data_IF_689503190083
#
_entry.id   IF_689503190083
#
_cell.length_a   1.000
_cell.length_b   1.000
_cell.length_c   1.000
_cell.angle_alpha   90.00
_cell.angle_beta   90.00
_cell.angle_gamma   90.00
#
_symmetry.space_group_name_H-M   'P 1'
#
loop_
_entity.id
_entity.type
_entity.pdbx_description
1 polymer ?
#
# COMPACT_ATOMS: atom_id res chain seq x y z
N UNK A 1 -2.54 7.00 2.12
CA UNK A 1 -2.80 6.50 2.99
C UNK A 1 -4.32 5.48 2.75
N UNK A 2 -3.96 4.13 3.33
CA UNK A 2 -4.73 3.03 3.37
C UNK A 2 -5.80 3.16 4.49
N UNK A 3 -7.15 3.27 3.98
CA UNK A 3 -8.06 3.34 5.73
C UNK A 3 -7.67 4.84 6.14
N UNK A 4 -8.42 4.97 7.66
CA UNK A 4 -8.64 5.82 8.26
C UNK A 4 -10.63 6.07 8.36
N UNK A 5 -11.12 6.20 7.30
CA UNK A 5 -12.74 5.97 7.48
C UNK A 5 -12.87 4.38 7.37
N UNK A 6 -13.93 4.25 8.39
CA UNK A 6 -14.93 2.30 8.25
C UNK A 6 -14.70 2.20 6.56
N UNK A 7 -14.55 0.94 6.11
CA UNK A 7 -15.02 0.50 4.80
C UNK A 7 -16.74 0.23 5.28
N UNK A 8 -17.54 0.63 4.51
CA UNK A 8 -18.68 0.20 4.24
C UNK A 8 -18.86 -1.39 3.72
N UNK A 9 -17.62 -1.73 3.37
CA UNK A 9 -18.23 -3.05 2.82
C UNK A 9 -17.69 -4.09 3.82
N UNK A 10 -17.88 -5.09 4.64
CA UNK A 10 -17.86 -6.35 5.57
C UNK A 10 -16.87 -7.07 5.11
N UNK A 11 -15.78 -7.22 6.18
CA UNK A 11 -14.19 -7.73 5.79
C UNK A 11 -13.58 -7.21 4.89
N UNK A 12 -13.61 -5.73 4.32
CA UNK A 12 -12.81 -5.27 3.40
C UNK A 12 -11.20 -5.00 4.00
N UNK A 13 -10.57 -5.16 3.92
CA UNK A 13 -8.64 -5.40 4.13
C UNK A 13 -8.20 -4.68 2.60
N UNK A 14 -7.58 -3.64 2.47
CA UNK A 14 -7.07 -3.63 1.37
C UNK A 14 -5.34 -3.93 1.60
N UNK A 15 -5.21 -4.86 0.10
CA UNK A 15 -4.39 -6.00 0.51
C UNK A 15 -3.01 -5.98 -0.89
N UNK A 16 -2.06 -6.71 -1.11
CA UNK A 16 -1.31 -6.33 -2.23
C UNK A 16 -0.17 -5.20 -2.75
N UNK A 17 -0.61 -4.63 -1.89
CA UNK A 17 0.46 -2.73 -1.65
C UNK A 17 1.26 -2.63 -2.21
N UNK A 18 2.03 -2.12 -3.30
CA UNK A 18 3.69 -1.50 -3.84
C UNK A 18 3.85 -0.34 -4.03
N UNK A 19 4.40 0.38 -2.66
CA UNK A 19 4.90 1.58 -2.74
C UNK A 19 6.32 1.82 -3.49
N UNK A 20 6.67 2.27 -4.68
CA UNK A 20 8.36 2.02 -5.01
C UNK A 20 8.58 2.98 -5.87
N UNK A 21 9.57 3.38 -5.46
CA UNK A 21 10.50 4.41 -6.53
C UNK A 21 9.87 5.69 -6.47
N UNK A 22 9.58 5.89 -5.60
CA UNK A 22 8.65 7.70 -5.28
C UNK A 22 9.48 8.64 -4.72
N UNK A 23 9.24 10.20 -4.55
CA UNK A 23 9.75 10.59 -4.11
C UNK A 23 8.22 11.34 -3.41
N UNK A 24 8.39 10.92 -2.17
CA UNK A 24 6.86 11.50 -1.13
C UNK A 24 7.17 12.24 -0.15
N UNK A 25 6.88 13.59 -0.53
CA UNK A 25 7.34 14.81 -0.02
C UNK A 25 5.94 15.88 0.17
N UNK A 26 5.97 16.84 1.06
CA UNK A 26 5.35 17.84 0.89
C UNK A 26 6.05 18.99 0.71
N UNK A 27 5.47 19.94 0.46
CA UNK A 27 6.15 21.16 0.25
C UNK A 27 6.02 22.19 1.82
N UNK A 28 7.54 22.42 1.62
CA UNK A 28 7.55 23.15 3.45
C UNK A 28 7.05 24.36 3.27
N UNK A 29 6.70 24.75 2.50
CA UNK A 29 5.99 26.32 2.28
C UNK A 29 4.17 26.38 3.14
N UNK A 30 3.81 24.62 3.07
CA UNK A 30 2.64 24.47 3.91
C UNK A 30 2.77 24.54 5.21
N UNK A 31 4.26 24.70 5.89
CA UNK A 31 4.43 24.60 7.74
C UNK A 31 3.47 26.23 8.05
N UNK A 32 2.79 25.73 9.21
CA UNK A 32 1.93 27.12 9.97
C UNK A 32 1.20 27.56 9.04
N UNK A 33 0.75 26.91 8.03
CA UNK A 33 -0.62 27.50 7.10
C UNK A 33 -2.49 27.23 7.32
N UNK A 34 -3.31 27.83 7.46
CA UNK A 34 -4.42 26.98 7.56
C UNK A 34 -4.91 25.43 7.15
N UNK A 35 -4.16 24.90 6.71
CA UNK A 35 -4.50 23.10 6.35
C UNK A 35 -4.14 22.67 7.42
N UNK A 36 -4.91 21.22 8.08
CA UNK A 36 -4.40 20.00 8.34
C UNK A 36 -3.29 19.16 8.03
N UNK A 37 -2.40 19.30 8.20
CA UNK A 37 -1.37 18.45 7.48
C UNK A 37 -1.45 17.38 7.71
N UNK A 38 -1.50 15.85 7.47
CA UNK A 38 -1.07 14.35 7.91
C UNK A 38 0.31 14.01 7.75
N UNK A 39 0.27 12.84 8.14
CA UNK A 39 1.88 12.01 7.87
C UNK A 39 2.24 11.66 6.18
N UNK A 40 3.36 11.48 5.68
CA UNK A 40 3.00 10.91 4.44
C UNK A 40 2.91 9.49 4.75
N UNK A 41 3.21 8.44 4.75
CA UNK A 41 2.28 7.09 4.65
C UNK A 41 2.20 6.67 5.98
N UNK A 42 0.36 6.51 5.33
CA UNK A 42 -0.10 6.30 6.64
C UNK A 42 -0.90 4.18 6.05
N UNK A 43 -0.66 3.65 6.88
CA UNK A 43 -1.39 2.23 6.89
C UNK A 43 -2.53 1.81 8.34
N UNK A 44 -3.62 1.87 8.17
CA UNK A 44 -4.71 1.95 8.70
C UNK A 44 -5.60 0.71 8.77
N UNK A 45 -5.82 0.13 7.63
CA UNK A 45 -6.53 -0.80 7.07
C UNK A 45 -5.90 -1.61 6.43
N UNK A 46 -4.64 -2.28 6.10
CA UNK A 46 -3.66 -2.93 4.85
C UNK A 46 -2.95 -4.10 5.66
N UNK A 47 -3.13 -4.85 4.43
CA UNK A 47 -2.20 -6.03 4.55
C UNK A 47 -1.28 -6.34 2.97
N UNK A 48 -0.28 -7.44 3.35
CA UNK A 48 0.67 -7.35 2.15
C UNK A 48 1.40 -6.39 1.26
N UNK A 49 2.03 -5.50 2.03
CA UNK A 49 2.63 -4.31 1.57
C UNK A 49 4.01 -4.43 1.92
N UNK A 50 4.36 -3.66 0.13
CA UNK A 50 5.86 -3.68 0.32
C UNK A 50 6.22 -1.63 -0.04
N UNK A 51 7.14 -1.40 0.96
CA UNK A 51 7.19 0.05 0.72
C UNK A 51 9.38 -0.26 0.42
N UNK A 52 9.14 -0.22 -0.57
CA UNK A 52 10.81 0.17 -1.44
C UNK A 52 11.34 1.27 -2.41
N UNK A 53 12.87 0.99 -2.26
CA UNK A 53 13.50 2.24 -3.22
C UNK A 53 12.59 4.03 -3.08
N UNK A 54 12.22 4.46 -2.17
CA UNK A 54 11.66 5.78 -1.62
C UNK A 54 12.69 6.85 -1.37
N UNK A 55 12.53 8.04 -1.93
CA UNK A 55 12.71 8.85 -0.96
C UNK A 55 11.54 9.76 0.42
N UNK A 56 11.79 9.41 1.35
CA UNK A 56 10.26 10.14 1.90
C UNK A 56 11.04 11.18 2.62
N UNK A 57 10.54 12.86 2.78
CA UNK A 57 10.48 13.53 3.30
C UNK A 57 9.64 14.68 3.77
N UNK A 58 10.07 15.69 4.46
CA UNK A 58 9.25 16.48 4.89
C UNK A 58 8.04 16.49 5.54
N UNK A 59 8.28 16.01 6.81
CA UNK A 59 7.57 15.60 7.79
C UNK A 59 7.35 16.35 8.49
N UNK A 60 6.76 16.96 9.32
CA UNK A 60 6.63 18.38 10.64
C UNK A 60 5.36 18.24 11.66
N UNK A 61 5.50 18.26 12.70
CA UNK A 61 4.21 18.08 13.92
C UNK A 61 3.30 19.13 13.27
N UNK A 62 2.13 18.63 13.28
CA UNK A 62 0.70 19.24 12.86
C UNK A 62 -0.30 18.69 13.13
N UNK A 63 -1.12 17.63 11.76
CA UNK A 63 -2.24 17.27 12.72
C UNK A 63 -1.90 15.77 13.43
N UNK A 64 -0.76 15.85 13.90
CA UNK A 64 -0.42 14.72 14.49
C UNK A 64 1.30 15.10 14.83
N UNK A 65 1.84 14.06 15.27
CA UNK A 65 3.03 14.07 16.09
C UNK A 65 4.20 14.17 15.10
N UNK A 66 3.86 14.09 13.60
CA UNK A 66 5.32 14.37 12.65
C UNK A 66 5.78 13.09 12.36
N UNK A 67 5.28 12.09 12.87
CA UNK A 67 6.07 10.46 12.17
C UNK A 67 5.84 10.72 10.83
N UNK A 68 6.30 10.47 9.99
CA UNK A 68 6.62 10.14 8.93
C UNK A 68 5.85 9.00 8.22
N UNK A 69 5.82 8.13 8.80
CA UNK A 69 5.61 6.41 8.43
C UNK A 69 4.19 6.47 9.94
N UNK A 70 3.25 5.71 9.85
CA UNK A 70 2.51 4.81 10.55
C UNK A 70 1.62 3.84 10.32
N UNK A 71 2.15 2.93 10.96
CA UNK A 71 1.60 1.75 10.88
C UNK A 71 0.53 1.48 12.11
N UNK A 72 -0.59 1.71 12.04
CA UNK A 72 -1.66 2.34 13.07
C UNK A 72 -2.85 1.66 12.64
N UNK A 73 -3.58 0.54 12.88
CA UNK A 73 -4.84 -0.17 12.66
C UNK A 73 -6.13 0.95 13.25
N UNK A 74 -7.09 1.39 12.58
CA UNK A 74 -7.94 2.44 13.23
C UNK A 74 -9.56 2.20 12.45
N UNK A 75 -9.97 1.73 13.12
CA UNK A 75 -11.57 1.59 13.51
C UNK A 75 -12.57 2.66 13.48
N UNK A 76 -12.11 3.68 12.90
CA UNK A 76 -12.19 5.15 13.33
C UNK A 76 -13.69 5.42 13.89
N UNK A 77 -15.08 4.62 12.86
CA UNK A 77 -16.13 4.51 13.76
C UNK A 77 -16.73 3.50 14.23
N UNK A 78 -15.88 2.68 14.20
CA UNK A 78 -16.38 1.38 15.34
C UNK A 78 -17.24 0.25 14.35
N UNK A 79 -16.81 0.27 12.94
CA UNK A 79 -18.22 -0.84 12.19
C UNK A 79 -17.21 -1.59 11.45
N UNK A 80 -15.85 -1.53 12.09
CA UNK A 80 -14.93 -2.43 11.03
C UNK A 80 -13.93 -3.02 11.92
N UNK A 81 -14.11 -3.82 12.55
CA UNK A 81 -13.54 -4.17 14.06
C UNK A 81 -12.15 -5.21 13.46
N UNK A 82 -12.39 -5.73 11.55
CA UNK A 82 -11.59 -6.47 10.90
C UNK A 82 -10.04 -5.66 10.67
N UNK A 83 -10.63 -4.59 11.01
CA UNK A 83 -9.29 -3.14 10.64
C UNK A 83 -7.93 -3.86 11.25
N UNK A 84 -7.23 -4.06 10.24
CA UNK A 84 -5.48 -4.65 10.69
C UNK A 84 -4.43 -3.98 9.31
N UNK A 85 -3.16 -3.45 10.78
CA UNK A 85 -1.96 -3.87 9.89
C UNK A 85 -0.83 -4.84 9.47
N UNK A 86 -0.98 -5.42 8.48
CA UNK A 86 0.16 -6.78 8.45
C UNK A 86 1.12 -7.06 7.79
N UNK A 87 1.87 -7.60 7.71
CA UNK A 87 3.01 -8.20 6.81
C UNK A 87 3.29 -6.85 5.86
N UNK A 88 4.16 -6.30 6.50
CA UNK A 88 4.75 -4.76 6.10
C UNK A 88 6.05 -5.12 5.71
N UNK A 89 6.60 -4.95 4.62
CA UNK A 89 8.04 -5.22 4.27
C UNK A 89 8.20 -3.14 3.81
N UNK A 90 8.95 -2.55 4.54
CA UNK A 90 9.17 -1.37 4.45
C UNK A 90 11.05 -1.48 4.00
N UNK A 91 11.38 -1.25 2.74
CA UNK A 91 13.17 -1.41 3.19
C UNK A 91 13.54 -0.73 1.68
N UNK A 92 14.76 -0.55 1.76
CA UNK A 92 15.81 0.62 0.72
C UNK A 92 15.50 1.52 0.57
N UNK A 93 14.57 2.23 1.98
CA UNK A 93 14.76 4.31 1.17
C UNK A 93 15.39 4.96 2.12
N UNK A 94 15.50 6.34 1.63
CA UNK A 94 16.03 7.11 2.16
C UNK A 94 14.76 7.97 3.60
N UNK A 95 14.64 8.23 4.24
CA UNK A 95 14.11 9.15 4.74
C UNK A 95 14.69 10.38 5.96
N UNK A 96 14.21 12.06 5.65
CA UNK A 96 15.20 12.72 5.81
C UNK A 96 14.15 13.82 6.07
N UNK A 97 14.34 15.21 6.70
CA UNK A 97 13.80 16.12 7.05
C UNK A 97 12.36 16.10 7.86
N UNK A 98 12.09 15.25 9.12
CA UNK A 98 10.93 14.43 9.14
C UNK A 98 11.21 14.92 10.98
N UNK A 99 9.90 15.51 11.71
CA UNK A 99 9.93 15.30 12.92
C UNK A 99 9.96 13.71 13.95
N UNK A 100 9.78 12.73 13.30
CA UNK A 100 9.81 11.44 13.20
C UNK A 100 9.70 10.45 12.56
N UNK A 101 10.22 9.39 12.60
CA UNK A 101 10.53 7.59 11.44
C UNK A 101 9.37 7.26 11.36
N UNK A 102 8.74 6.68 12.31
CA UNK A 102 7.71 5.63 12.50
C UNK A 102 7.16 5.26 13.57
N UNK A 103 5.00 5.57 13.81
CA UNK A 103 4.62 5.36 14.83
C UNK A 103 3.95 4.04 14.36
N UNK A 104 4.16 3.22 15.17
CA UNK A 104 3.68 1.67 15.38
C UNK A 104 3.32 1.49 16.38
N UNK A 105 1.59 0.97 15.98
CA UNK A 105 0.51 0.70 17.29
C UNK A 105 0.01 -0.89 17.17
N UNK A 106 -0.28 -1.87 18.20
CA UNK A 106 -0.92 -2.76 18.15
C UNK A 106 -2.08 -3.21 17.95
N UNK A 107 -2.82 -2.13 18.43
CA UNK A 107 -4.30 -1.86 18.81
C UNK A 107 -4.73 -0.65 18.05
N UNK A 108 -6.15 -0.30 17.62
CA UNK A 108 -6.81 0.79 17.97
C UNK A 108 -7.15 0.66 19.14
N UNK A 109 -6.72 2.50 19.52
CA UNK A 109 -6.80 2.51 21.70
C UNK A 109 -8.31 3.06 21.41
N UNK A 110 -9.23 3.06 20.56
CA UNK A 110 -10.77 3.80 20.58
C UNK A 110 -11.85 2.94 20.35
N UNK A 111 -11.24 2.12 19.99
CA UNK A 111 -12.40 0.76 18.94
C UNK A 111 -11.52 -0.75 18.92
N UNK A 112 -12.41 -1.85 18.98
CA UNK A 112 -11.97 -2.90 18.69
C UNK A 112 -11.20 -3.23 17.28
N UNK A 113 -9.94 -3.77 17.01
CA UNK A 113 -9.14 -4.09 15.78
C UNK A 113 -8.85 -5.28 15.63
N UNK A 114 -8.02 -5.64 14.96
CA UNK A 114 -7.36 -7.09 15.01
C UNK A 114 -5.76 -6.37 15.15
N UNK A 115 -4.96 -7.33 15.42
CA UNK A 115 -3.47 -6.68 16.46
C UNK A 115 -2.68 -6.63 15.06
N UNK A 116 -1.86 -5.78 15.04
CA UNK A 116 -0.90 -5.26 13.58
C UNK A 116 0.37 -6.45 13.90
N UNK A 117 0.58 -7.00 12.86
CA UNK A 117 1.83 -8.43 13.02
C UNK A 117 2.61 -8.11 11.89
N UNK A 118 3.59 -8.99 11.30
CA UNK A 118 4.66 -9.31 11.14
C UNK A 118 5.06 -7.61 9.95
N UNK A 119 5.92 -6.64 10.78
CA UNK A 119 6.53 -5.56 10.53
C UNK A 119 7.85 -5.75 10.15
N UNK A 120 8.37 -5.23 8.79
CA UNK A 120 9.86 -5.33 8.27
C UNK A 120 9.92 -4.30 8.26
N UNK A 121 11.16 -3.76 8.77
CA UNK A 121 11.59 -2.09 8.34
C UNK A 121 13.23 -2.52 8.39
N UNK A 122 13.71 -2.75 7.05
CA UNK A 122 14.73 -3.49 6.88
C UNK A 122 15.44 -1.99 5.84
N UNK A 123 16.96 -2.37 5.83
CA UNK A 123 18.01 -1.44 5.02
C UNK A 123 17.73 -0.51 4.69
N UNK A 124 17.15 0.84 5.55
CA UNK A 124 17.03 1.98 5.21
C UNK A 124 17.59 3.06 5.72
N UNK A 125 17.97 4.33 5.31
CA UNK A 125 19.06 5.16 5.38
C UNK A 125 17.76 6.30 5.86
N UNK A 126 17.82 6.59 7.36
CA UNK A 126 17.25 7.99 8.22
C UNK A 126 18.12 9.09 8.67
N UNK A 127 18.16 10.15 8.24
CA UNK A 127 19.00 11.22 8.63
C UNK A 127 18.12 12.70 8.48
N UNK A 128 18.69 13.32 9.41
CA UNK A 128 17.73 14.88 9.69
C UNK A 128 16.14 14.39 10.65
N UNK A 129 16.37 13.49 11.37
CA UNK A 129 15.10 13.09 11.97
C UNK A 129 15.28 14.10 13.25
N UNK A 130 14.92 15.10 13.17
CA UNK A 130 15.34 16.01 13.77
C UNK A 130 14.34 17.02 14.66
N UNK A 131 14.49 17.43 15.68
CA UNK A 131 13.75 18.56 16.37
C UNK A 131 13.64 19.85 16.15
N UNK A 132 14.82 20.07 14.88
CA UNK A 132 14.80 21.57 14.33
C UNK A 132 13.13 21.49 13.07
N UNK A 133 12.41 19.76 13.28
CA UNK A 133 11.13 20.13 12.27
C UNK A 133 9.67 19.94 13.75
N UNK A 134 10.30 20.82 14.31
CA UNK A 134 9.38 21.49 15.35
C UNK A 134 8.54 22.53 14.56
N UNK A 135 7.19 23.06 15.21
CA UNK A 135 6.63 24.15 15.47
C UNK A 135 6.36 24.84 16.64
N UNK A 136 6.16 26.36 16.89
CA UNK A 136 6.23 27.22 17.67
C UNK A 136 4.96 26.27 18.78
N UNK A 137 3.77 25.40 18.40
CA UNK A 137 3.01 24.74 19.59
C UNK A 137 3.30 23.15 19.30
N UNK A 138 4.40 23.10 18.60
CA UNK A 138 4.52 21.65 18.65
C UNK A 138 6.20 20.80 18.43
N UNK A 139 6.61 20.51 19.56
CA UNK A 139 7.78 19.44 19.44
C UNK A 139 7.88 18.47 18.69
N UNK A 140 8.60 18.14 17.51
CA UNK A 140 9.11 17.17 17.20
C UNK A 140 10.28 16.45 18.38
N UNK A 141 9.15 15.08 18.56
CA UNK A 141 10.04 13.86 19.09
C UNK A 141 11.10 13.63 18.34
N UNK A 142 11.52 13.54 17.19
CA UNK A 142 12.83 13.22 16.26
C UNK A 142 13.57 11.86 16.87
N UNK A 143 12.62 11.05 16.79
CA UNK A 143 13.11 9.90 17.20
C UNK A 143 12.63 8.95 15.60
N UNK A 144 13.61 7.47 16.04
CA UNK A 144 13.66 6.79 14.43
C UNK A 144 12.02 6.37 14.87
N UNK A 145 11.85 5.99 15.76
CA UNK A 145 10.69 5.14 15.95
C UNK A 145 9.55 5.33 17.59
N UNK A 146 8.77 5.03 17.19
CA UNK A 146 7.53 5.05 18.47
C UNK A 146 6.46 3.60 18.35
N UNK A 147 7.14 2.64 19.37
CA UNK A 147 6.20 1.34 19.09
C UNK A 147 5.62 1.05 20.43
N UNK A 148 3.92 0.77 20.24
CA UNK A 148 3.54 0.57 21.65
C UNK A 148 2.61 -0.44 21.08
N UNK A 149 0.95 -0.78 22.23
CA UNK A 149 -0.41 -0.78 22.06
C UNK A 149 0.21 -2.65 21.50
N UNK A 150 1.57 -2.89 21.91
CA UNK A 150 1.68 -4.70 21.82
C UNK A 150 1.50 -4.70 20.15
N UNK A 151 1.74 -4.60 19.35
CA UNK A 151 2.03 -5.60 17.91
C UNK A 151 2.62 -6.28 17.96
N UNK A 152 3.10 -7.53 17.70
CA UNK A 152 3.87 -8.71 16.97
C UNK A 152 4.35 -8.90 16.14
N UNK A 153 5.68 -9.21 16.02
CA UNK A 153 6.63 -9.88 14.86
C UNK A 153 7.10 -8.66 14.72
N UNK A 154 7.66 -7.64 14.66
CA UNK A 154 8.45 -6.23 14.41
C UNK A 154 9.91 -6.80 14.38
N UNK A 155 10.23 -6.06 13.40
CA UNK A 155 11.88 -6.66 12.88
C UNK A 155 12.44 -5.15 12.06
N UNK A 156 13.22 -4.79 12.83
CA UNK A 156 14.21 -3.80 12.46
C UNK A 156 15.62 -4.03 12.21
N UNK A 157 15.70 -4.32 11.70
CA UNK A 157 17.06 -4.86 10.39
C UNK A 157 17.73 -3.80 9.48
N UNK A 158 19.66 -4.19 9.46
CA UNK A 158 20.21 -3.64 8.56
C UNK A 158 19.71 -1.79 8.42
N UNK A 159 19.24 -0.83 9.30
CA UNK A 159 19.03 0.42 9.17
C UNK A 159 20.05 0.97 9.64
N UNK A 160 20.43 1.97 9.21
CA UNK A 160 21.34 3.47 9.69
C UNK A 160 20.44 4.51 10.17
N UNK A 161 20.38 4.91 11.38
CA UNK A 161 19.78 6.20 11.94
C UNK A 161 20.74 7.25 12.12
N UNK A 162 20.48 8.19 12.00
CA UNK A 162 21.23 9.47 12.71
C UNK A 162 20.04 10.72 12.87
N UNK A 163 19.54 10.69 14.20
CA UNK A 163 18.89 11.37 14.49
C UNK A 163 19.16 12.25 16.12
N UNK A 164 18.63 13.28 16.10
CA UNK A 164 18.74 13.91 17.73
C UNK A 164 17.45 14.39 18.39
N UNK A 165 16.75 13.41 18.37
CA UNK A 165 16.02 13.95 19.45
C UNK A 165 16.13 12.88 21.24
N UNK A 166 15.33 12.59 22.30
CA UNK A 166 16.27 12.13 23.24
C UNK A 166 16.33 10.80 23.53
N UNK A 167 15.78 10.34 22.66
CA UNK A 167 15.34 8.45 22.33
C UNK A 167 15.44 8.04 20.67
N UNK A 168 16.09 7.41 20.18
CA UNK A 168 16.06 7.00 19.73
C UNK A 168 14.73 5.96 19.09
N UNK A 169 14.51 4.80 19.88
CA UNK A 169 13.04 4.12 19.92
C UNK A 169 12.31 4.30 21.22
N UNK A 170 11.49 4.84 20.99
CA UNK A 170 10.62 5.26 22.07
C UNK A 170 9.55 3.79 22.49
N UNK A 171 9.19 2.95 23.26
CA UNK A 171 8.22 1.59 23.44
C UNK A 171 7.46 1.80 24.81
N UNK A 172 5.93 2.07 24.65
CA UNK A 172 5.38 2.30 25.40
C UNK A 172 4.29 1.37 25.65
N UNK A 173 3.54 2.15 26.95
CA UNK A 173 2.00 1.00 27.10
C UNK A 173 1.09 1.52 26.35
N UNK A 174 0.18 0.99 26.61
CA UNK A 174 -0.63 1.07 25.46
C UNK A 174 -1.98 0.49 25.60
N UNK A 175 -3.26 1.01 25.25
CA UNK A 175 -4.33 -0.27 25.13
C UNK A 175 -3.86 -1.48 24.27
N UNK A 176 -4.48 -2.61 25.10
CA UNK A 176 -4.40 -4.01 24.43
C UNK A 176 -5.50 -4.54 25.12
N UNK A 177 -6.27 -5.71 24.05
CA UNK A 177 -7.40 -6.10 24.85
C UNK A 177 -7.18 -7.20 25.88
N UNK A 178 -5.64 -8.05 25.95
CA UNK A 178 -5.26 -9.21 27.15
C UNK A 178 -4.70 -8.27 27.74
N UNK A 179 -5.05 -6.87 28.23
CA UNK A 179 -4.00 -6.55 29.35
C UNK A 179 -2.33 -6.68 29.44
N UNK A 180 -2.03 -7.21 28.51
CA UNK A 180 -0.69 -7.19 28.20
C UNK A 180 -0.12 -6.47 27.24
N UNK A 181 0.66 -5.63 27.59
CA UNK A 181 1.07 -4.35 26.98
C UNK A 181 3.00 -4.93 26.00
N UNK A 182 2.94 -6.10 26.26
CA UNK A 182 4.10 -6.81 25.42
C UNK A 182 4.10 -7.31 24.03
N UNK A 183 5.35 -6.84 23.48
CA UNK A 183 5.35 -7.17 22.20
C UNK A 183 6.44 -8.23 21.70
N UNK A 184 5.70 -9.39 21.96
CA UNK A 184 6.39 -10.41 21.33
C UNK A 184 6.69 -10.55 19.67
N UNK A 185 8.26 -11.32 19.55
CA UNK A 185 8.93 -11.66 18.27
C UNK A 185 9.44 -9.59 18.06
N UNK A 186 9.27 -9.53 18.98
CA UNK A 186 10.68 -8.03 18.27
C UNK A 186 12.29 -8.42 18.11
N UNK A 187 12.21 -8.06 17.13
CA UNK A 187 14.06 -8.65 16.44
C UNK A 187 14.12 -7.30 16.31
N UNK A 188 15.47 -6.71 16.84
CA UNK A 188 16.20 -5.67 16.82
C UNK A 188 17.98 -5.82 16.08
N UNK A 189 18.20 -6.05 14.74
CA UNK A 189 19.48 -6.44 14.60
C UNK A 189 20.18 -5.79 13.59
N UNK A 190 21.86 -5.89 13.53
CA UNK A 190 22.45 -5.20 12.42
C UNK A 190 22.26 -3.51 12.22
N UNK A 191 21.65 -2.86 13.09
CA UNK A 191 21.38 -1.40 12.76
C UNK A 191 22.74 -0.59 13.50
N UNK A 192 22.75 0.50 12.55
CA UNK A 192 23.54 1.65 13.18
C UNK A 192 22.45 2.87 13.73
N UNK A 193 22.91 2.97 15.18
CA UNK A 193 21.78 4.03 15.55
C UNK A 193 22.93 4.89 17.03
N UNK A 194 22.30 6.14 16.49
CA UNK A 194 22.61 6.44 17.76
C UNK A 194 21.69 6.17 19.01
N UNK A 195 22.34 6.72 20.27
CA UNK A 195 22.24 6.34 21.31
C UNK A 195 20.99 7.76 22.05
N UNK A 196 21.52 8.90 21.43
CA UNK A 196 21.38 10.21 21.77
C UNK A 196 20.81 10.02 23.61
N UNK A 197 20.13 10.35 24.12
CA UNK A 197 20.27 10.34 25.95
C UNK A 197 19.90 8.98 26.27
N UNK A 198 18.70 8.21 25.61
CA UNK A 198 18.11 7.29 26.49
C UNK A 198 18.23 5.98 25.09
N UNK A 199 18.86 6.06 24.11
CA UNK A 199 18.84 4.70 23.25
C UNK A 199 17.43 4.61 22.74
N UNK A 200 17.11 3.06 23.59
CA UNK A 200 16.15 2.13 23.45
C UNK A 200 15.32 2.70 24.58
N UNK A 201 14.09 3.21 25.11
CA UNK A 201 13.65 3.55 26.25
C UNK A 201 12.25 2.88 26.15
N UNK A 202 12.02 2.70 27.19
CA UNK A 202 10.35 1.66 27.35
C UNK A 202 9.88 3.30 28.59
N UNK A 203 8.77 3.73 28.32
CA UNK A 203 8.27 4.99 28.98
C UNK A 203 7.71 4.91 30.27
N UNK A 204 7.89 3.74 30.90
CA UNK A 204 7.32 3.20 32.34
C UNK A 204 8.33 2.57 33.46
N UNK A 205 9.72 2.33 32.27
CA UNK A 205 10.71 1.15 33.07
C UNK A 205 12.33 2.09 32.93
N UNK A 206 12.15 3.08 31.93
CA UNK A 206 13.39 3.45 31.57
C UNK A 206 14.24 2.49 30.29
N UNK A 207 15.53 3.03 30.38
CA UNK A 207 16.47 2.63 29.22
C UNK A 207 16.97 0.99 29.24
N UNK A 208 17.61 0.57 27.68
CA UNK A 208 18.09 -0.42 27.33
C UNK A 208 17.17 -1.39 27.60
N UNK A 209 17.87 -2.28 28.82
CA UNK A 209 17.62 -3.32 28.87
C UNK A 209 16.15 -3.70 29.81
N UNK A 210 15.82 -2.97 30.47
CA UNK A 210 14.82 -2.32 31.04
C UNK A 210 14.13 -2.44 30.23
N UNK A 211 13.86 -1.55 29.78
CA UNK A 211 12.66 -1.29 28.54
C UNK A 211 12.09 -2.65 27.79
N UNK A 212 13.49 -3.04 27.76
CA UNK A 212 13.31 -4.25 26.41
C UNK A 212 12.95 -5.80 27.22
N UNK A 213 12.96 -5.76 28.52
CA UNK A 213 12.81 -7.00 28.98
C UNK A 213 11.73 -6.60 29.90
N UNK A 214 10.71 -5.40 30.45
CA UNK A 214 9.52 -4.78 30.69
C UNK A 214 8.54 -5.48 28.89
N UNK A 215 9.07 -4.36 27.97
CA UNK A 215 7.83 -4.59 26.94
C UNK A 215 7.99 -5.39 26.03
N UNK A 216 9.76 -6.00 25.15
CA UNK A 216 9.60 -6.95 24.24
C UNK A 216 10.23 -8.44 24.73
N UNK A 217 9.48 -9.28 25.92
CA UNK A 217 9.78 -10.33 25.78
C UNK A 217 10.63 -11.33 24.93
N UNK A 218 11.75 -12.11 25.34
CA UNK A 218 12.51 -12.79 24.55
C UNK A 218 12.76 -11.95 23.04
N UNK A 219 12.71 -10.38 23.15
CA UNK A 219 13.65 -9.76 22.31
C UNK A 219 14.71 -10.47 21.74
N UNK A 220 15.25 -10.17 20.18
CA UNK A 220 16.48 -10.39 20.19
C UNK A 220 16.93 -9.29 19.53
N UNK A 221 18.18 -8.63 20.07
CA UNK A 221 18.95 -7.65 20.49
C UNK A 221 20.41 -7.74 20.08
N UNK A 222 21.03 -7.85 18.95
CA UNK A 222 22.19 -8.39 18.61
C UNK A 222 22.46 -7.36 17.10
N UNK A 223 24.10 -7.54 17.21
CA UNK A 223 25.03 -7.26 16.12
C UNK A 223 24.55 -5.32 15.65
N UNK A 224 24.06 -4.57 16.64
CA UNK A 224 23.71 -3.43 16.71
C UNK A 224 24.63 -2.57 16.95
N UNK A 225 25.42 -1.49 16.39
CA UNK A 225 26.37 -0.69 17.15
C UNK A 225 25.51 0.87 17.19
N UNK A 226 25.39 1.05 18.88
CA UNK A 226 25.05 2.27 19.48
C UNK A 226 25.87 3.21 19.78
N UNK A 227 25.86 4.46 19.29
CA UNK A 227 26.77 5.12 19.06
C UNK A 227 26.37 6.04 20.34
N UNK A 228 27.15 6.28 21.32
CA UNK A 228 27.18 6.80 22.50
C UNK A 228 26.46 6.15 23.57
N UNK A 229 26.06 4.78 23.61
CA UNK A 229 25.19 4.06 24.50
C UNK A 229 26.55 3.65 25.71
N UNK A 230 26.13 3.62 26.54
CA UNK A 230 27.08 2.44 27.21
C UNK A 230 26.63 0.71 27.41
N UNK A 231 27.74 0.24 27.38
CA UNK A 231 27.64 -1.33 27.21
C UNK A 231 26.49 -2.24 27.89
N UNK A 232 26.84 -1.56 29.44
CA UNK A 232 25.77 -2.10 30.64
C UNK A 232 24.38 -2.03 30.52
N UNK A 233 24.27 -0.97 29.69
CA UNK A 233 22.49 -0.99 29.27
C UNK A 233 22.07 -1.66 28.25
N UNK A 234 22.59 -2.54 27.51
CA UNK A 234 22.37 -3.26 26.47
C UNK A 234 22.72 -5.15 26.91
N UNK A 235 21.65 -5.59 26.11
CA UNK A 235 22.36 -6.86 25.65
C UNK A 235 23.67 -7.13 25.45
N UNK A 236 23.73 -8.18 25.55
CA UNK A 236 25.61 -8.44 24.64
C UNK A 236 25.66 -8.90 23.36
N UNK A 237 26.75 -8.88 22.80
CA UNK A 237 26.56 -9.35 21.35
C UNK A 237 26.28 -7.83 20.86
N UNK A 238 25.80 -6.73 21.05
CA UNK A 238 26.06 -5.01 20.50
C UNK A 238 27.29 -4.32 20.54
N UNK A 239 27.85 -3.14 19.84
CA UNK A 239 29.19 -2.52 20.08
C UNK A 239 28.46 -1.02 20.22
N UNK A 240 29.21 -0.71 21.28
CA UNK A 240 29.27 0.68 21.54
C UNK A 240 30.08 1.73 21.36
N UNK A 241 30.16 2.44 19.96
CA UNK A 241 31.61 3.29 19.80
C UNK A 241 31.22 4.78 20.79
N UNK A 242 31.92 5.47 20.73
CA UNK A 242 31.99 6.52 21.40
C UNK A 242 31.06 7.22 19.89
N UNK A 243 30.19 8.66 20.62
CA UNK A 243 29.83 9.27 19.41
C UNK A 243 30.67 9.73 18.36
N UNK A 244 32.39 10.34 18.50
CA UNK A 244 33.28 10.83 18.33
C UNK A 244 33.32 9.42 16.88
N UNK A 245 33.61 8.03 17.66
CA UNK A 245 33.96 7.60 16.98
C UNK A 245 32.81 6.77 15.89
N UNK A 246 31.38 6.82 16.55
CA UNK A 246 30.05 6.64 15.48
C UNK A 246 30.05 7.40 14.09
N UNK A 247 30.94 9.03 14.49
CA UNK A 247 30.59 10.11 13.64
C UNK A 247 31.57 9.50 12.47
N UNK A 248 32.70 9.78 12.90
CA UNK A 248 34.21 8.84 12.56
C UNK A 248 34.20 7.95 11.39
N UNK A 249 33.33 6.76 11.80
CA UNK A 249 32.76 5.71 10.91
C UNK A 249 32.16 6.13 9.36
N UNK A 250 31.65 7.50 9.08
CA UNK A 250 30.85 7.50 8.00
C UNK A 250 32.12 7.96 6.94
N UNK A 251 31.92 8.03 5.95
CA UNK A 251 32.63 8.40 4.82
C UNK A 251 32.60 10.48 4.93
N UNK A 252 30.90 10.77 5.10
CA UNK A 252 31.36 12.49 5.03
C UNK A 252 29.68 12.84 5.72
N UNK A 253 29.42 12.97 6.78
CA UNK A 253 27.69 12.85 7.44
C UNK A 253 27.27 14.11 6.89
N UNK A 254 28.36 15.20 6.31
CA UNK A 254 27.96 16.25 6.38
C UNK A 254 27.55 16.75 4.69
N UNK A 255 27.81 15.66 4.14
CA UNK A 255 27.06 15.50 2.15
C UNK A 255 25.61 14.73 2.36
N UNK A 256 25.64 14.01 3.89
CA UNK A 256 24.68 12.77 4.18
C UNK A 256 25.24 11.86 3.17
N UNK A 257 26.72 11.26 3.33
CA UNK A 257 27.54 10.36 3.06
C UNK A 257 27.61 9.03 3.95
N UNK A 258 26.49 8.34 4.13
CA UNK A 258 26.85 7.51 5.69
C UNK A 258 27.34 6.33 5.25
N UNK A 259 27.79 6.03 4.15
CA UNK A 259 28.62 4.78 3.84
C UNK A 259 30.07 4.59 5.21
N UNK A 260 30.19 3.56 5.22
CA UNK A 260 31.04 3.03 6.46
C UNK A 260 32.47 3.48 5.68
N UNK A 261 33.51 3.90 6.62
CA UNK A 261 35.13 3.97 5.84
C UNK A 261 35.94 2.38 6.08
N UNK A 262 36.89 2.36 5.19
CA UNK A 262 37.32 0.93 5.48
C UNK A 262 37.49 0.41 6.44
N UNK A 263 38.18 1.32 7.66
CA UNK A 263 38.70 1.40 8.71
C UNK A 263 37.62 1.12 10.01
N UNK A 264 36.01 1.10 9.82
CA UNK A 264 35.08 1.16 10.79
C UNK A 264 34.86 -0.64 11.31
N UNK A 265 35.08 -0.61 12.33
CA UNK A 265 34.43 -1.80 13.33
C UNK A 265 33.43 -2.14 12.53
N UNK A 266 31.90 -1.56 12.22
CA UNK A 266 31.20 -2.14 11.59
C UNK A 266 31.11 -2.29 10.45
N UNK A 267 32.06 -2.28 9.46
CA UNK A 267 32.40 -2.89 7.89
C UNK A 267 32.02 -4.38 8.02
N UNK A 268 31.56 -5.09 7.50
CA UNK A 268 31.48 -6.42 7.11
C UNK A 268 30.96 -7.22 8.33
N UNK A 269 30.41 -6.99 9.59
CA UNK A 269 30.62 -7.05 10.74
C UNK A 269 28.84 -7.41 11.37
N UNK A 270 27.44 -7.47 10.66
CA UNK A 270 26.40 -7.99 10.50
C UNK A 270 26.43 -9.35 10.70
N UNK A 271 25.04 -10.00 11.30
CA UNK A 271 25.15 -11.30 10.93
C UNK A 271 25.07 -11.95 9.72
N UNK A 272 25.55 -11.46 8.41
CA UNK A 272 25.06 -11.78 7.06
C UNK A 272 26.46 -11.48 6.58
N UNK A 273 27.77 -11.07 7.54
CA UNK A 273 28.54 -10.56 6.79
C UNK A 273 28.85 -9.51 5.81
N UNK A 274 27.89 -8.34 6.06
CA UNK A 274 27.90 -7.64 5.25
C UNK A 274 27.83 -6.15 6.45
N UNK A 275 28.26 -4.92 6.02
CA UNK A 275 27.90 -3.97 6.59
C UNK A 275 27.14 -3.40 7.75
N UNK A 276 27.22 -3.08 9.40
CA UNK A 276 25.97 -3.09 10.15
C UNK A 276 25.55 -2.03 9.37
N UNK A 277 24.18 -1.77 9.51
CA UNK A 277 23.30 -0.43 8.93
C UNK A 277 23.08 -1.11 7.69
N UNK A 278 23.22 -0.01 7.20
CA UNK A 278 22.09 0.21 5.62
C UNK A 278 23.39 -0.21 4.01
N UNK A 279 23.28 -1.47 3.90
CA UNK A 279 23.39 -1.79 2.29
C UNK A 279 23.13 -0.69 1.22
N UNK A 280 24.39 0.19 0.97
CA UNK A 280 24.29 1.04 0.31
C UNK A 280 23.88 0.57 -1.55
N UNK A 281 24.83 -0.89 -1.97
CA UNK A 281 24.64 -0.89 -2.97
C UNK A 281 23.09 -1.57 -3.11
N UNK A 282 22.68 -2.06 -2.03
CA UNK A 282 20.82 -2.54 -2.41
C UNK A 282 20.19 -1.44 -2.37
N UNK A 283 20.37 -0.40 -1.60
CA UNK A 283 19.72 0.70 -1.12
C UNK A 283 19.36 1.79 -2.95
N UNK A 284 21.18 1.93 -3.30
CA UNK A 284 20.95 2.43 -4.58
C UNK A 284 20.84 1.55 -5.73
N UNK A 285 20.57 0.75 -6.20
CA UNK A 285 20.21 -0.66 -7.10
C UNK A 285 18.46 -0.21 -6.56
N UNK A 286 17.66 -0.41 -5.70
CA UNK A 286 16.69 -0.07 -5.58
C UNK A 286 16.13 1.66 -5.79
N UNK A 287 16.87 2.55 -5.60
CA UNK A 287 16.46 4.02 -5.81
C UNK A 287 16.61 3.95 -7.67
N UNK A 288 17.72 3.28 -7.90
CA UNK A 288 18.13 3.80 -9.51
C UNK A 288 17.53 2.78 -10.29
N UNK A 289 16.63 1.57 -9.98
CA UNK A 289 16.14 1.07 -10.52
C UNK A 289 15.03 1.28 -11.39
N UNK A 290 15.28 0.68 -13.01
CA UNK A 290 14.30 1.28 -13.86
C UNK A 290 12.94 0.58 -13.56
N UNK A 291 11.75 1.13 -13.57
CA UNK A 291 10.29 0.62 -13.39
C UNK A 291 10.62 -0.38 -14.42
N UNK A 292 10.33 -1.76 -14.07
CA UNK A 292 9.90 -2.48 -14.96
C UNK A 292 8.86 -1.72 -15.56
N UNK A 293 8.46 -2.07 -16.65
CA UNK A 293 7.30 -1.99 -17.69
C UNK A 293 6.06 -2.09 -16.44
N UNK A 294 5.44 -1.60 -16.00
CA UNK A 294 4.28 -1.54 -15.95
C UNK A 294 3.29 -2.50 -16.27
N UNK A 295 2.85 -4.33 -16.14
CA UNK A 295 1.86 -4.46 -16.71
C UNK A 295 0.73 -3.53 -16.39
N UNK A 296 0.41 -4.22 -18.42
CA UNK A 296 -0.93 -2.61 -18.69
C UNK A 296 -2.02 -3.24 -17.69
N UNK A 297 -3.17 -2.00 -17.09
CA UNK A 297 -4.17 -2.21 -16.13
C UNK A 297 -4.68 -3.04 -16.09
N UNK A 298 -4.76 -4.29 -15.38
CA UNK A 298 -5.62 -5.03 -15.51
C UNK A 298 -7.30 -5.11 -14.73
N UNK A 299 -7.96 -4.78 -15.17
CA UNK A 299 -9.47 -4.79 -14.45
C UNK A 299 -10.73 -5.68 -15.06
N UNK A 300 -11.33 -6.00 -14.24
CA UNK A 300 -12.57 -6.46 -14.90
C UNK A 300 -13.61 -5.77 -14.98
N UNK A 301 -14.93 -5.53 -15.82
CA UNK A 301 -16.22 -4.49 -15.78
C UNK A 301 -17.36 -5.69 -15.72
N UNK A 302 -18.30 -5.52 -15.16
CA UNK A 302 -19.72 -6.73 -15.17
C UNK A 302 -20.14 -5.82 -15.95
N UNK A 303 -20.61 -6.51 -16.96
CA UNK A 303 -21.91 -5.76 -18.16
C UNK A 303 -23.02 -5.58 -17.84
N UNK A 304 -23.69 -5.60 -16.59
CA UNK A 304 -24.75 -5.36 -15.96
C UNK A 304 -24.03 -4.00 -15.10
N UNK A 305 -22.95 -3.83 -15.37
CA UNK A 305 -22.71 -2.02 -14.32
C UNK A 305 -22.28 -1.42 -15.45
N UNK A 306 -22.90 -1.34 -16.71
CA UNK A 306 -23.05 0.18 -17.60
C UNK A 306 -23.19 0.95 -17.21
N UNK A 307 -22.90 2.67 -17.44
CA UNK A 307 -23.30 3.86 -17.06
C UNK A 307 -24.61 4.03 -17.13
N UNK A 308 -25.08 4.82 -15.70
CA UNK A 308 -26.44 5.06 -15.60
C UNK A 308 -26.42 6.54 -16.17
N UNK A 309 -27.86 6.71 -16.34
CA UNK A 309 -28.40 8.05 -16.75
C UNK A 309 -29.43 7.69 -18.21
N UNK A 310 -29.92 6.39 -17.92
CA UNK A 310 -31.12 5.89 -18.56
C UNK A 310 -30.70 6.09 -20.61
N UNK A 311 -32.22 5.57 -21.19
CA UNK A 311 -31.81 5.18 -22.40
C UNK A 311 -31.65 6.55 -22.80
N UNK A 312 -31.01 6.63 -24.48
CA UNK A 312 -30.53 7.36 -25.08
C UNK A 312 -28.60 7.79 -24.52
N UNK A 313 -28.27 7.33 -22.98
CA UNK A 313 -27.41 8.28 -21.99
C UNK A 313 -26.41 7.05 -21.79
N UNK A 314 -26.88 6.03 -20.88
CA UNK A 314 -26.72 4.84 -20.32
C UNK A 314 -25.97 3.42 -21.35
N UNK A 315 -27.21 3.53 -21.72
CA UNK A 315 -27.15 2.19 -22.96
C UNK A 315 -28.55 2.16 -24.12
N UNK A 316 -28.86 1.83 -24.78
CA UNK A 316 -30.32 1.59 -25.73
C UNK A 316 -30.20 0.49 -25.94
N UNK A 317 -32.14 0.22 -25.41
CA UNK A 317 -32.43 -1.21 -25.88
C UNK A 317 -33.56 -1.15 -26.71
N UNK A 318 -34.01 -2.02 -27.28
CA UNK A 318 -34.72 -2.50 -28.51
C UNK A 318 -36.24 -2.12 -27.86
N UNK A 319 -36.20 -2.82 -26.95
CA UNK A 319 -37.37 -3.43 -25.98
C UNK A 319 -38.09 -2.52 -24.65
N UNK A 320 -38.85 -1.73 -24.30
CA UNK A 320 -39.16 -1.51 -23.37
C UNK A 320 -39.48 -2.98 -21.98
N UNK A 321 -38.80 -2.43 -20.53
CA UNK A 321 -38.42 -3.02 -19.27
C UNK A 321 -37.40 -4.46 -19.66
N UNK A 322 -37.14 -4.40 -18.66
CA UNK A 322 -36.06 -5.86 -18.62
C UNK A 322 -36.97 -7.04 -18.15
N UNK A 323 -36.79 -7.92 -19.24
CA UNK A 323 -36.89 -9.37 -19.37
C UNK A 323 -36.59 -9.83 -18.60
N UNK A 324 -35.62 -9.98 -18.04
CA UNK A 324 -34.69 -10.82 -17.03
C UNK A 324 -35.04 -10.61 -15.83
N UNK A 325 -35.63 -9.31 -15.89
CA UNK A 325 -36.64 -9.11 -14.13
C UNK A 325 -35.14 -8.56 -12.78
N UNK A 326 -34.08 -8.67 -12.97
CA UNK A 326 -32.95 -8.72 -11.98
C UNK A 326 -31.44 -7.72 -12.29
N UNK A 327 -31.10 -7.24 -11.04
CA UNK A 327 -30.39 -6.62 -10.95
C UNK A 327 -30.89 -4.45 -11.16
N UNK A 328 -31.23 -4.28 -12.09
CA UNK A 328 -31.83 -2.96 -12.42
C UNK A 328 -32.82 -3.00 -12.97
N UNK A 329 -33.65 -1.86 -12.78
CA UNK A 329 -35.83 -1.54 -13.31
C UNK A 329 -35.83 -0.71 -13.90
N UNK A 330 -34.57 -0.79 -15.16
CA UNK A 330 -34.50 0.27 -16.32
C UNK A 330 -34.94 -0.93 -17.24
N UNK A 331 -34.32 -0.92 -18.28
CA UNK A 331 -34.85 -1.27 -20.21
C UNK A 331 -33.88 -2.33 -20.20
N UNK A 332 -32.51 -2.56 -19.92
CA UNK A 332 -31.25 -3.32 -20.45
C UNK A 332 -32.20 -4.95 -19.84
N UNK A 333 -31.83 -5.63 -20.58
CA UNK A 333 -32.22 -6.99 -20.07
C UNK A 333 -31.18 -7.94 -19.31
N UNK A 334 -31.63 -8.36 -17.93
CA UNK A 334 -30.31 -8.76 -17.31
C UNK A 334 -31.15 -9.74 -16.43
N UNK A 335 -30.00 -10.84 -16.46
CA UNK A 335 -31.04 -12.54 -15.84
C UNK A 335 -29.49 -12.94 -14.58
N UNK A 336 -29.75 -14.00 -13.93
CA UNK A 336 -28.47 -14.28 -13.19
C UNK A 336 -27.41 -15.54 -13.69
N UNK A 337 -26.65 -15.02 -13.81
CA UNK A 337 -25.20 -15.82 -14.67
C UNK A 337 -24.92 -17.25 -13.27
N UNK A 338 -25.06 -18.53 -13.69
CA UNK A 338 -24.55 -19.73 -13.81
C UNK A 338 -22.95 -20.09 -14.14
N UNK A 339 -22.44 -18.80 -14.50
CA UNK A 339 -20.97 -18.71 -15.05
C UNK A 339 -20.26 -19.19 -13.85
N UNK A 340 -18.71 -19.40 -14.03
CA UNK A 340 -17.66 -19.36 -12.84
C UNK A 340 -17.47 -17.86 -11.81
N UNK A 341 -18.04 -17.62 -10.74
CA UNK A 341 -18.40 -16.47 -10.30
C UNK A 341 -19.46 -16.11 -9.72
N UNK A 342 -20.87 -16.23 -10.70
CA UNK A 342 -22.20 -16.25 -10.90
C UNK A 342 -22.22 -14.88 -11.11
N UNK A 343 -23.09 -13.86 -10.36
CA UNK A 343 -23.35 -12.54 -10.61
C UNK A 343 -24.64 -12.52 -11.73
N UNK A 344 -24.50 -11.42 -12.89
CA UNK A 344 -25.40 -11.36 -13.81
C UNK A 344 -25.28 -11.65 -15.01
N UNK A 345 -25.66 -11.65 -16.21
CA UNK A 345 -25.48 -11.34 -17.46
C UNK A 345 -26.56 -10.43 -18.24
N UNK A 346 -25.89 -9.95 -19.29
CA UNK A 346 -27.01 -9.40 -20.02
C UNK A 346 -27.45 -10.58 -21.11
N UNK A 347 -29.07 -10.30 -21.05
CA UNK A 347 -29.73 -11.55 -22.21
C UNK A 347 -30.50 -10.97 -23.46
N UNK A 348 -31.23 -11.46 -23.87
CA UNK A 348 -32.16 -11.03 -25.16
C UNK A 348 -31.79 -9.71 -26.16
N UNK A 349 -30.50 -9.88 -25.75
CA UNK A 349 -29.54 -8.78 -26.57
C UNK A 349 -30.38 -8.59 -28.45
N UNK A 350 -30.00 -7.55 -28.63
CA UNK A 350 -30.55 -7.31 -30.01
C UNK A 350 -30.10 -6.30 -31.02
N UNK A 351 -29.39 -6.74 -32.14
CA UNK A 351 -28.94 -5.95 -32.79
C UNK A 351 -29.39 -4.15 -32.99
N UNK A 352 -28.67 -3.17 -33.03
CA UNK A 352 -29.18 -2.23 -32.87
C UNK A 352 -28.77 -1.77 -31.29
N UNK A 353 -28.64 -2.60 -30.27
CA UNK A 353 -28.63 -2.04 -29.00
C UNK A 353 -27.03 -1.61 -28.67
N UNK A 354 -26.69 -0.99 -27.49
CA UNK A 354 -25.24 -0.74 -27.28
C UNK A 354 -25.54 -0.42 -25.60
N UNK A 355 -24.11 -0.23 -24.64
CA UNK A 355 -23.77 -0.10 -23.84
C UNK A 355 -23.07 0.79 -23.30
N UNK A 356 -22.79 1.58 -22.34
CA UNK A 356 -21.92 2.79 -22.42
C UNK A 356 -20.70 2.35 -20.92
N UNK A 357 -19.74 2.33 -20.64
CA UNK A 357 -18.19 2.35 -19.44
C UNK A 357 -18.02 3.24 -19.00
N UNK A 358 -17.88 4.00 -18.46
CA UNK A 358 -16.97 5.31 -18.13
C UNK A 358 -15.51 4.51 -17.00
N UNK A 359 -14.38 4.67 -18.07
CA UNK A 359 -13.55 4.13 -17.36
C UNK A 359 -12.24 4.63 -17.06
N UNK A 360 -11.42 4.09 -16.10
CA UNK A 360 -10.26 5.66 -15.96
C UNK A 360 -8.81 4.29 -16.60
N UNK A 361 -7.84 4.70 -17.07
CA UNK A 361 -6.96 4.00 -17.93
C UNK A 361 -5.63 4.41 -16.85
N UNK A 362 -4.79 4.56 -16.29
CA UNK A 362 -3.57 4.68 -15.58
C UNK A 362 -2.48 5.13 -16.54
N UNK A 363 -2.14 4.93 -17.38
CA UNK A 363 -1.64 5.53 -18.56
C UNK A 363 -2.45 5.28 -19.82
N UNK A 364 -1.57 5.86 -20.73
CA UNK A 364 -2.46 5.10 -22.39
C UNK A 364 -1.58 3.76 -22.35
N UNK A 365 -2.24 3.07 -23.62
CA UNK A 365 -1.48 2.28 -24.02
C UNK A 365 -2.48 0.74 -25.32
N UNK A 366 -2.07 -0.09 -25.81
CA UNK A 366 -2.56 -1.29 -26.53
C UNK A 366 -2.94 -2.10 -25.79
N UNK A 367 -3.97 -2.36 -25.34
CA UNK A 367 -4.71 -2.90 -24.32
C UNK A 367 -5.17 -4.87 -25.77
N UNK A 368 -5.08 -5.53 -24.36
CA UNK A 368 -6.20 -6.92 -24.68
C UNK A 368 -7.59 -6.66 -24.00
N UNK A 369 -8.19 -7.01 -24.56
CA UNK A 369 -9.94 -6.77 -24.07
C UNK A 369 -10.39 -7.82 -24.27
N UNK A 370 -10.56 -8.91 -23.30
CA UNK A 370 -11.29 -10.34 -22.76
C UNK A 370 -12.58 -9.90 -22.78
N UNK A 371 -13.65 -10.70 -23.41
CA UNK A 371 -14.94 -10.91 -23.19
C UNK A 371 -15.41 -11.95 -23.04
N UNK A 372 -16.67 -12.21 -22.07
CA UNK A 372 -16.72 -13.53 -21.26
C UNK A 372 -18.56 -13.25 -22.34
N UNK A 373 -18.62 -14.30 -23.24
CA UNK A 373 -20.27 -14.56 -24.04
C UNK A 373 -20.36 -15.71 -23.94
N UNK A 374 -22.02 -16.04 -24.12
CA UNK A 374 -22.38 -17.29 -24.22
C UNK A 374 -23.30 -17.39 -25.75
N UNK A 375 -24.17 -17.92 -25.98
CA UNK A 375 -24.70 -18.14 -27.42
C UNK A 375 -25.71 -20.06 -27.73
N UNK A 376 -26.26 -20.08 -27.78
CA UNK A 376 -26.97 -21.38 -28.03
C UNK A 376 -27.23 -21.86 -29.50
N UNK A 377 -26.10 -20.94 -30.37
CA UNK A 377 -26.27 -21.54 -31.79
C UNK A 377 -24.85 -20.08 -32.50
N UNK A 378 -24.90 -20.15 -33.64
CA UNK A 378 -24.27 -18.88 -34.48
C UNK A 378 -24.34 -17.79 -34.01
N UNK A 379 -23.67 -17.00 -33.00
CA UNK A 379 -24.17 -15.58 -31.95
C UNK A 379 -24.06 -14.61 -33.59
N UNK A 380 -23.71 -13.30 -32.92
CA UNK A 380 -24.53 -12.20 -33.66
C UNK A 380 -22.60 -11.61 -33.60
N UNK A 381 -22.73 -10.79 -34.71
CA UNK A 381 -21.60 -9.55 -34.52
C UNK A 381 -21.60 -8.27 -33.64
N UNK A 382 -20.91 -7.61 -32.67
CA UNK A 382 -20.61 -6.71 -31.80
C UNK A 382 -19.56 -5.98 -32.48
N UNK A 383 -19.13 -4.37 -31.91
CA UNK A 383 -17.89 -3.99 -31.63
C UNK A 383 -17.94 -3.16 -30.56
N UNK A 384 -16.49 -2.30 -30.29
CA UNK A 384 -16.43 -1.41 -29.09
C UNK A 384 -15.82 -0.35 -29.54
N UNK A 385 -16.15 0.24 -29.11
CA UNK A 385 -15.71 1.69 -29.41
C UNK A 385 -15.43 2.55 -28.07
N UNK A 386 -14.55 3.27 -28.17
CA UNK A 386 -13.49 4.53 -27.51
C UNK A 386 -14.05 5.78 -27.39
N UNK A 387 -14.24 6.36 -26.70
CA UNK A 387 -14.50 7.44 -27.06
C UNK A 387 -15.18 7.99 -28.98
N UNK A 388 -16.24 6.62 -28.42
CA UNK A 388 -16.97 7.06 -30.17
C UNK A 388 -16.59 6.82 -30.96
N UNK A 389 -15.03 5.80 -31.10
CA UNK A 389 -14.15 5.48 -32.11
C UNK A 389 -14.19 4.12 -32.30
N UNK A 390 -14.73 3.12 -33.15
CA UNK A 390 -14.61 1.96 -33.12
C UNK A 390 -12.90 1.50 -33.26
N UNK A 391 -12.87 0.33 -32.26
CA UNK A 391 -11.29 0.30 -31.96
C UNK A 391 -11.05 -1.67 -32.52
N UNK A 392 -11.87 -1.90 -32.77
CA UNK A 392 -12.50 -3.20 -32.82
C UNK A 392 -12.38 -3.78 -34.47
N UNK A 393 -13.22 -3.56 -34.70
CA UNK A 393 -14.23 -4.08 -35.99
C UNK A 393 -15.13 -4.87 -35.72
N UNK A 394 -15.56 -5.69 -36.12
CA UNK A 394 -16.50 -6.61 -35.75
C UNK A 394 -16.13 -7.61 -35.07
N UNK A 395 -17.10 -8.28 -34.29
CA UNK A 395 -16.52 -9.41 -33.41
C UNK A 395 -17.39 -10.49 -33.50
N UNK A 396 -17.54 -11.76 -33.55
CA UNK A 396 -18.38 -12.61 -33.58
C UNK A 396 -18.27 -13.02 -32.46
N UNK A 397 -19.88 -13.47 -31.59
CA UNK A 397 -20.15 -14.27 -30.37
C UNK A 397 -19.98 -16.04 -31.36
N UNK A 398 -18.96 -16.85 -30.54
CA UNK A 398 -19.13 -18.20 -31.35
C UNK A 398 -20.18 -18.97 -30.98
N UNK A 399 -20.89 -20.06 -31.34
CA UNK A 399 -21.64 -20.90 -30.91
C UNK A 399 -21.02 -21.43 -29.63
N UNK A 400 -21.11 -21.74 -28.24
CA UNK A 400 -20.84 -22.18 -27.36
C UNK A 400 -21.93 -23.37 -27.03
N UNK A 401 -23.06 -23.66 -27.51
CA UNK A 401 -23.93 -24.94 -27.23
C UNK A 401 -24.61 -24.78 -25.89
N UNK A 402 -25.03 -23.38 -25.76
CA UNK A 402 -26.18 -22.77 -24.68
C UNK A 402 -26.43 -21.38 -24.18
N UNK A 403 -27.36 -20.93 -23.94
CA UNK A 403 -27.58 -19.68 -23.35
C UNK A 403 -26.33 -19.14 -22.28
N UNK A 404 -26.26 -20.18 -21.38
CA UNK A 404 -25.76 -20.20 -20.59
C UNK A 404 -23.86 -20.73 -20.52
N UNK A 405 -23.91 -21.35 -21.48
CA UNK A 405 -22.56 -22.18 -21.70
C UNK A 405 -21.43 -21.18 -22.27
N UNK A 406 -20.23 -20.87 -21.31
CA UNK A 406 -19.70 -19.65 -21.67
C UNK A 406 -18.13 -20.15 -22.14
N UNK A 407 -17.84 -19.03 -22.82
CA UNK A 407 -16.42 -19.05 -23.54
C UNK A 407 -15.71 -17.59 -23.02
N UNK A 408 -14.62 -17.41 -23.62
CA UNK A 408 -13.61 -16.23 -23.44
C UNK A 408 -12.86 -16.17 -24.62
N UNK A 409 -13.56 -14.62 -25.57
CA UNK A 409 -13.06 -14.03 -26.48
C UNK A 409 -12.13 -13.38 -26.28
N UNK A 410 -11.01 -12.85 -27.44
CA UNK A 410 -10.01 -11.89 -26.86
C UNK A 410 -9.45 -10.99 -27.80
N UNK A 411 -9.75 -9.68 -28.18
CA UNK A 411 -9.91 -9.27 -28.99
C UNK A 411 -8.16 -8.00 -27.95
N UNK A 412 -7.32 -8.42 -29.09
CA UNK A 412 -5.79 -7.72 -28.98
C UNK A 412 -6.37 -6.80 -29.43
N UNK A 413 -4.87 -5.18 -29.13
CA UNK A 413 -4.40 -4.14 -29.86
C UNK A 413 -5.25 -3.46 -29.98
N UNK A 414 -6.08 -2.79 -28.64
CA UNK A 414 -7.06 -2.02 -28.70
C UNK A 414 -6.02 -0.96 -28.09
N UNK A 415 -6.40 0.28 -28.62
CA UNK A 415 -5.27 1.51 -28.20
C UNK A 415 -6.70 2.42 -27.05
N UNK A 416 -6.26 2.69 -25.99
CA UNK A 416 -7.08 3.25 -24.93
C UNK A 416 -6.22 4.33 -24.26
N UNK A 417 -6.68 5.64 -23.98
CA UNK A 417 -5.58 7.27 -23.51
C UNK A 417 -5.44 6.78 -21.84
N UNK A 418 -4.87 7.51 -21.32
CA UNK A 418 -5.08 8.16 -20.40
C UNK A 418 -5.77 8.71 -19.80
N UNK A 419 -6.41 8.67 -18.61
CA UNK A 419 -7.29 8.91 -17.42
C UNK A 419 -8.74 8.30 -18.24
N UNK A 420 -10.04 9.28 -17.80
CA UNK A 420 -11.28 9.13 -18.12
C UNK A 420 -11.61 8.69 -19.74
N UNK A 421 -12.06 8.08 -19.95
CA UNK A 421 -12.63 7.27 -21.28
C UNK A 421 -14.11 6.66 -21.19
N UNK A 422 -15.06 6.74 -22.52
CA UNK A 422 -16.44 6.12 -22.26
C UNK A 422 -15.88 4.88 -23.57
N UNK A 423 -16.53 3.90 -23.17
CA UNK A 423 -15.84 2.61 -23.97
C UNK A 423 -17.58 2.32 -23.99
N UNK A 424 -17.79 2.51 -25.37
CA UNK A 424 -19.06 1.74 -25.57
C UNK A 424 -19.03 0.11 -26.60
N UNK A 425 -19.68 -0.39 -26.02
CA UNK A 425 -20.26 -2.13 -26.94
C UNK A 425 -21.33 -2.14 -27.55
N UNK A 426 -21.26 -2.06 -28.97
CA UNK A 426 -22.15 -1.89 -30.07
C UNK A 426 -22.64 -3.40 -30.65
N UNK A 427 -23.93 -3.38 -30.70
CA UNK A 427 -24.95 -4.81 -31.01
C UNK A 427 -24.66 -4.94 -32.31
N UNK A 428 -24.17 -5.13 -33.47
CA UNK A 428 -24.14 -4.93 -34.64
C UNK A 428 -25.12 -5.89 -35.38
N UNK A 429 -25.08 -7.39 -35.40
CA UNK A 429 -26.19 -8.03 -36.01
C UNK A 429 -26.65 -8.93 -34.92
N UNK A 430 -27.70 -9.85 -35.40
CA UNK A 430 -28.38 -10.89 -34.77
C UNK A 430 -27.84 -11.94 -35.40
N UNK A 431 -27.20 -13.55 -34.14
CA UNK A 431 -27.28 -14.27 -34.79
C UNK A 431 -28.11 -15.62 -35.27
N UNK A 432 -27.77 -16.24 -35.39
CA UNK A 432 -28.60 -17.85 -36.30
C UNK A 432 -29.59 -17.59 -35.30
N UNK A 433 -29.75 -17.62 -33.81
CA UNK A 433 -31.06 -17.54 -32.78
C UNK A 433 -31.74 -16.45 -32.49
N UNK A 434 -31.45 -15.55 -33.53
CA UNK A 434 -32.52 -14.38 -33.57
C UNK A 434 -32.00 -13.38 -33.08
N UNK A 435 -30.93 -13.20 -31.77
CA UNK A 435 -30.17 -12.12 -31.02
C UNK A 435 -28.50 -12.35 -31.04
N UNK A 436 -28.06 -11.51 -30.73
CA UNK A 436 -26.65 -11.14 -30.89
C UNK A 436 -25.93 -12.14 -29.99
N UNK A 437 -26.19 -12.85 -28.16
CA UNK A 437 -25.75 -13.22 -27.84
C UNK A 437 -25.93 -12.82 -26.48
N UNK A 438 -25.42 -13.26 -25.09
CA UNK A 438 -25.25 -12.99 -23.75
C UNK A 438 -23.66 -12.62 -23.56
N UNK A 439 -24.04 -11.65 -22.66
CA UNK A 439 -22.49 -11.06 -22.11
C UNK A 439 -22.57 -11.19 -20.62
N UNK A 440 -21.33 -11.84 -20.42
CA UNK A 440 -21.11 -11.40 -18.49
C UNK A 440 -20.35 -10.83 -18.11
N UNK A 441 -18.85 -10.54 -18.00
CA UNK A 441 -17.82 -9.75 -18.19
C UNK A 441 -17.26 -9.20 -19.52
N UNK A 442 -16.20 -7.65 -19.39
CA UNK A 442 -15.09 -7.86 -19.99
C UNK A 442 -14.01 -7.46 -18.91
N UNK A 443 -12.82 -7.92 -19.66
CA UNK A 443 -11.39 -7.49 -18.48
C UNK A 443 -10.68 -6.85 -19.93
N UNK A 444 -10.17 -5.73 -19.29
CA UNK A 444 -8.94 -4.86 -19.81
C UNK A 444 -7.53 -5.37 -19.75
N UNK A 445 -6.53 -5.96 -20.40
CA UNK A 445 -5.29 -6.33 -19.63
C UNK A 445 -3.94 -6.31 -20.68
#
# INVERSE_FOLDING_TARGET
>A
MFGGADPSIPNLVATGITIRRNYITKPTSWIMQSWTVKNLVEFKNAQNVVVEGNVIENSWVAAQQGYAVLFTPRNQEGTAPWTIVRNVVFRNNIMRHVAGGFSISGYDDGRPSQQTSDITISNNLFYDVSTAWSIPNGAAAARFAIIGSGPRNVTIDHNTVDNNGSATILIYGGYTPTSTVQIYGFQLTNNLLRDNAYGVFGDAVGEGSAGLRFYTPNAIVARNAFGGAAATQYPTGNDFPTMAQWQADFVNIGAANYRLVATSLSKNASTDAKDVGVDFTALDAALNATPASTPAPRFTVQFENYDTGGEGVGYHDTTPGNKGGLYRSDNVDIAAANDTGGGYYLGWVRAGEWVNYTISAATAGTFTIDLRVASNGAGGTFHIEVNGVDKTGPLTIPNTGGWQAWTTISKRGVALGAGRQVIRVVMDTNGATGGVGNFNWFAVR
#
